data_IF_497604174236
#
_entry.id   IF_497604174236
#
_cell.length_a   1.000
_cell.length_b   1.000
_cell.length_c   1.000
_cell.angle_alpha   90.00
_cell.angle_beta   90.00
_cell.angle_gamma   90.00
#
_symmetry.space_group_name_H-M   'P 1'
#
loop_
_entity.id
_entity.type
_entity.pdbx_description
1 polymer ?
#
# COMPACT_ATOMS: atom_id res chain seq x y z
N UNK A 1 12.20 10.15 2.93
CA UNK A 1 12.15 10.30 4.44
C UNK A 1 11.81 12.13 3.76
N UNK A 2 10.64 12.62 4.81
CA UNK A 2 10.82 14.23 5.01
C UNK A 2 11.91 14.36 5.49
N UNK A 3 12.83 15.36 4.64
CA UNK A 3 14.29 15.67 5.57
C UNK A 3 13.99 17.33 6.05
N UNK A 4 12.90 16.67 7.26
CA UNK A 4 12.67 18.19 8.30
C UNK A 4 13.63 18.46 9.14
N UNK A 5 14.37 19.52 9.49
CA UNK A 5 15.09 19.63 10.71
C UNK A 5 14.53 19.72 12.19
N UNK A 6 14.97 19.60 13.30
CA UNK A 6 14.17 19.46 14.23
C UNK A 6 13.10 20.50 14.57
N UNK A 7 13.32 21.71 14.45
CA UNK A 7 12.91 23.03 14.51
C UNK A 7 11.67 23.21 14.04
N UNK A 8 12.18 22.58 12.43
CA UNK A 8 10.53 22.90 11.21
C UNK A 8 9.68 21.85 11.74
N UNK A 9 10.42 20.12 12.63
CA UNK A 9 8.99 19.89 12.95
C UNK A 9 8.34 20.07 13.97
N UNK A 10 9.22 20.98 15.13
CA UNK A 10 8.84 21.24 16.27
C UNK A 10 7.47 22.75 15.88
N UNK A 11 7.79 23.10 14.82
CA UNK A 11 6.15 24.26 14.47
C UNK A 11 5.85 23.60 13.44
N UNK A 12 5.51 22.42 13.36
CA UNK A 12 4.64 21.70 12.15
C UNK A 12 3.32 22.17 12.33
N UNK A 13 1.97 23.19 11.72
CA UNK A 13 0.62 23.08 12.11
C UNK A 13 0.20 21.77 12.27
N UNK A 14 -0.78 21.43 12.72
CA UNK A 14 -1.67 20.48 12.94
C UNK A 14 -2.13 19.79 11.30
N UNK A 15 -2.27 21.00 10.13
CA UNK A 15 -2.57 20.52 8.87
C UNK A 15 -1.62 19.56 8.52
N UNK A 16 -0.25 20.48 8.72
CA UNK A 16 1.39 19.77 7.98
C UNK A 16 1.09 18.34 8.80
N UNK A 17 0.85 18.26 9.98
CA UNK A 17 1.21 17.30 10.75
C UNK A 17 0.14 15.92 10.08
N UNK A 18 -1.10 16.22 9.75
CA UNK A 18 -1.74 15.16 9.02
C UNK A 18 -1.50 15.04 7.94
N UNK A 19 -0.92 15.74 7.51
CA UNK A 19 -1.13 15.56 5.53
C UNK A 19 0.48 14.28 5.70
N UNK A 20 1.76 15.10 6.83
CA UNK A 20 2.50 13.82 6.99
C UNK A 20 1.88 12.64 7.47
N UNK A 21 1.42 12.46 8.18
CA UNK A 21 1.08 10.80 8.85
C UNK A 21 -0.19 10.46 7.63
N UNK A 22 -0.92 11.51 6.90
CA UNK A 22 -1.50 10.34 5.72
C UNK A 22 -0.44 9.84 4.60
N UNK A 23 0.78 10.73 4.63
CA UNK A 23 1.37 10.56 3.65
C UNK A 23 1.88 9.72 3.81
N UNK A 24 2.73 9.53 5.42
CA UNK A 24 3.71 8.19 5.66
C UNK A 24 2.56 6.83 5.58
N UNK A 25 1.31 6.81 5.98
CA UNK A 25 0.12 5.68 5.97
C UNK A 25 0.08 5.22 4.34
N UNK A 26 0.23 6.01 3.35
CA UNK A 26 0.02 5.71 2.04
C UNK A 26 1.04 5.20 1.60
N UNK A 27 2.75 5.67 1.93
CA UNK A 27 3.41 4.60 1.54
C UNK A 27 3.55 3.43 2.43
N UNK A 28 3.26 3.50 3.73
CA UNK A 28 3.31 2.11 4.46
C UNK A 28 1.95 0.98 3.32
N UNK A 29 1.33 1.34 3.04
CA UNK A 29 0.13 0.67 2.32
C UNK A 29 0.80 0.22 0.88
N UNK A 30 1.65 1.18 0.34
CA UNK A 30 2.10 0.73 -0.91
C UNK A 30 3.48 -0.29 -0.65
N UNK A 31 4.13 0.05 0.41
CA UNK A 31 4.83 -1.30 0.79
C UNK A 31 4.17 -3.02 1.17
N UNK A 32 3.27 -2.16 1.70
CA UNK A 32 2.27 -3.57 2.55
C UNK A 32 1.73 -3.75 1.01
N UNK A 33 1.15 -3.73 -0.04
CA UNK A 33 1.10 -3.95 -1.86
C UNK A 33 1.97 -5.21 -2.26
N UNK A 34 3.35 -4.36 -2.49
CA UNK A 34 4.21 -5.05 -2.47
C UNK A 34 4.37 -6.09 -1.81
N UNK A 35 4.52 -6.09 -0.29
CA UNK A 35 4.97 -7.37 0.43
C UNK A 35 3.96 -8.16 0.14
N UNK A 36 2.37 -8.26 0.29
CA UNK A 36 1.52 -9.44 -0.13
C UNK A 36 1.71 -9.93 -1.85
N UNK A 37 2.18 -8.96 -2.75
CA UNK A 37 2.69 -9.75 -3.77
C UNK A 37 3.86 -11.00 -3.70
N UNK A 38 5.18 -10.52 -2.84
CA UNK A 38 6.21 -11.30 -2.67
C UNK A 38 5.66 -12.32 -1.48
N UNK A 39 4.68 -12.02 -0.78
CA UNK A 39 4.12 -13.53 0.26
C UNK A 39 3.32 -14.14 -0.44
N UNK A 40 2.84 -14.10 -1.39
CA UNK A 40 1.51 -14.57 -2.29
C UNK A 40 2.79 -15.35 -3.46
N UNK A 41 3.89 -15.11 -4.01
CA UNK A 41 4.68 -16.37 -4.36
C UNK A 41 5.67 -17.11 -3.70
N UNK A 42 6.59 -16.50 -2.92
CA UNK A 42 6.95 -18.08 -1.44
C UNK A 42 5.83 -18.39 -1.57
N UNK A 43 4.49 -18.42 -1.04
CA UNK A 43 3.33 -19.39 -0.90
C UNK A 43 2.79 -20.12 -2.09
N UNK A 44 3.25 -19.48 -3.04
CA UNK A 44 2.60 -20.62 -4.64
C UNK A 44 2.96 -21.61 -4.94
N UNK A 45 4.21 -22.59 -4.58
CA UNK A 45 4.47 -23.48 -4.34
C UNK A 45 3.72 -24.42 -3.34
N UNK A 46 3.31 -23.99 -2.64
CA UNK A 46 2.71 -25.27 -1.68
C UNK A 46 1.37 -25.00 -1.42
N UNK A 47 0.55 -24.41 -2.73
CA UNK A 47 -0.80 -23.89 -2.95
C UNK A 47 -0.95 -25.41 -4.11
N UNK A 48 -2.22 -25.81 -3.53
CA UNK A 48 -3.04 -26.84 -4.55
C UNK A 48 -3.17 -26.13 -6.00
N UNK A 49 -2.95 -26.59 -6.91
CA UNK A 49 -2.85 -26.03 -8.65
C UNK A 49 -4.44 -25.22 -8.50
N UNK A 50 -5.72 -25.69 -7.78
CA UNK A 50 -7.02 -25.13 -7.91
C UNK A 50 -6.99 -23.92 -6.76
N UNK A 51 -6.22 -23.36 -6.39
CA UNK A 51 -6.25 -22.33 -5.41
C UNK A 51 -6.90 -20.97 -6.06
N UNK A 52 -8.08 -20.42 -5.49
CA UNK A 52 -8.49 -18.93 -5.63
C UNK A 52 -7.31 -17.65 -4.92
N UNK A 53 -6.50 -18.34 -4.09
CA UNK A 53 -5.95 -17.29 -3.78
C UNK A 53 -5.12 -15.98 -4.26
N UNK A 54 -5.60 -15.21 -3.99
CA UNK A 54 -5.24 -13.77 -4.19
C UNK A 54 -3.85 -13.14 -3.71
N UNK A 55 -2.94 -12.04 -4.15
CA UNK A 55 -2.14 -10.57 -3.13
C UNK A 55 -3.42 -10.36 -2.51
N UNK A 56 -4.50 -9.65 -3.30
CA UNK A 56 -5.63 -9.01 -2.77
C UNK A 56 -6.07 -9.75 -1.34
N UNK A 57 -6.39 -11.08 -1.46
CA UNK A 57 -6.98 -11.69 -0.21
C UNK A 57 -5.98 -11.55 1.08
N UNK A 58 -4.51 -11.74 0.53
CA UNK A 58 -3.40 -11.13 1.71
C UNK A 58 -3.71 -10.33 2.08
N UNK A 59 -3.66 -9.21 1.24
CA UNK A 59 -3.55 -7.64 1.58
C UNK A 59 -5.34 -7.41 2.38
N UNK A 60 -6.51 -7.74 2.35
CA UNK A 60 -7.27 -7.39 2.43
C UNK A 60 -7.58 -7.61 3.93
N UNK A 61 -7.19 -8.53 4.74
CA UNK A 61 -7.79 -8.14 6.09
C UNK A 61 -6.67 -7.37 6.92
N UNK A 62 -5.60 -6.74 6.69
CA UNK A 62 -4.68 -5.31 6.63
C UNK A 62 -5.79 -3.92 6.58
N UNK A 63 -6.58 -4.11 5.71
CA UNK A 63 -7.00 -2.73 5.25
C UNK A 63 -8.56 -3.25 5.11
N UNK A 64 -9.50 -3.62 6.25
CA UNK A 64 -11.00 -4.32 5.67
C UNK A 64 -11.82 -2.73 5.17
N UNK A 65 -11.79 -1.99 5.63
CA UNK A 65 -12.12 -0.58 5.19
C UNK A 65 -11.83 0.06 3.77
N UNK A 66 -10.97 -0.45 3.46
CA UNK A 66 -10.83 -0.09 2.45
C UNK A 66 -11.60 -0.82 1.16
N UNK A 67 -12.62 -0.57 0.40
CA UNK A 67 -12.85 -1.58 -0.63
C UNK A 67 -12.20 -1.47 -1.58
N UNK A 68 -11.36 -2.30 -2.07
CA UNK A 68 -10.92 -2.32 -3.42
C UNK A 68 -11.60 -1.82 -4.30
N UNK A 69 -11.53 -0.74 -5.15
CA UNK A 69 -11.87 0.44 -6.15
C UNK A 69 -11.61 -0.56 -7.49
N UNK A 70 -11.60 -1.92 -7.96
CA UNK A 70 -11.06 -2.55 -9.07
C UNK A 70 -10.35 -1.15 -10.44
N UNK A 71 -11.11 -0.18 -10.71
CA UNK A 71 -10.99 0.70 -11.61
C UNK A 71 -9.47 1.68 -11.11
N UNK A 72 -9.55 1.86 -10.11
CA UNK A 72 -8.71 2.56 -9.78
C UNK A 72 -7.10 2.38 -9.49
N UNK A 73 -7.23 0.82 -9.08
CA UNK A 73 -6.06 0.01 -9.11
C UNK A 73 -5.67 -0.16 -11.02
N UNK A 74 -6.44 -0.50 -11.22
CA UNK A 74 -6.12 -0.67 -13.01
C UNK A 74 -5.61 0.71 -13.80
N UNK A 75 -6.08 1.99 -13.53
CA UNK A 75 -5.61 3.07 -14.01
C UNK A 75 -4.23 3.43 -13.43
N UNK A 76 -3.89 2.86 -12.18
CA UNK A 76 -2.58 3.24 -11.25
C UNK A 76 -1.60 2.26 -12.06
N UNK A 77 -2.08 1.22 -12.04
CA UNK A 77 -0.77 0.16 -12.86
C UNK A 77 -0.89 0.41 -14.37
N UNK A 78 -1.98 0.88 -14.84
CA UNK A 78 -1.27 1.26 -16.51
C UNK A 78 -0.51 2.52 -16.36
N UNK A 79 -0.70 3.73 -15.52
CA UNK A 79 -0.28 4.87 -15.78
C UNK A 79 1.10 4.34 -15.43
N UNK A 80 2.12 3.52 -14.51
CA UNK A 80 2.90 2.83 -13.72
C UNK A 80 3.48 2.17 -14.95
N UNK A 81 2.82 1.97 -16.05
CA UNK A 81 3.58 0.97 -16.97
C UNK A 81 3.69 2.16 -18.45
N UNK A 82 3.27 3.00 -18.54
CA UNK A 82 3.24 4.01 -19.52
C UNK A 82 1.88 4.09 -20.22
N UNK A 83 0.82 3.62 -19.85
CA UNK A 83 0.18 2.85 -20.90
C UNK A 83 -1.08 3.65 -20.83
#
# INVERSE_FOLDING_TARGET
MLTLKPYEFEDLQIREFNAMVQGYLQRKRDNDVAQAYFTYWQLRPHLGKDTTLTPADILAPLYPDVKPDPEEDRAELLKAFGM
#
